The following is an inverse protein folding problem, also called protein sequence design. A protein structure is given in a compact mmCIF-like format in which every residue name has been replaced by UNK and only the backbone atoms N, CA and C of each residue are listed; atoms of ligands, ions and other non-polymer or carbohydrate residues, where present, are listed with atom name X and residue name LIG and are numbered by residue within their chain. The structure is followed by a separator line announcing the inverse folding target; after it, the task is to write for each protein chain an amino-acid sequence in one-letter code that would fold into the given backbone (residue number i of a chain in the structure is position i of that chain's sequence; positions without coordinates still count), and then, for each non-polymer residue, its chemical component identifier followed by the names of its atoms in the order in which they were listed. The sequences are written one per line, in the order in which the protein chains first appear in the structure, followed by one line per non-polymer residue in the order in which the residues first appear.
data_IF_345387966689
#
_entry.id   IF_345387966689
#
_cell.length_a   1.000
_cell.length_b   1.000
_cell.length_c   1.000
_cell.angle_alpha   90.00
_cell.angle_beta   90.00
_cell.angle_gamma   90.00
#
_symmetry.space_group_name_H-M   'P 1'
#
loop_
_entity.id
_entity.type
_entity.pdbx_description
1 polymer ?
#
# COMPACT_ATOMS: atom_id res chain seq x y z
N UNK A 1 3.08 30.00 -7.02
CA UNK A 1 4.30 29.67 -6.27
C UNK A 1 4.58 28.56 -7.08
N UNK A 2 5.90 28.45 -7.33
CA UNK A 2 7.10 26.84 -7.83
C UNK A 2 6.89 26.20 -6.86
N UNK A 3 6.23 25.88 -5.98
CA UNK A 3 6.66 25.12 -4.78
C UNK A 3 7.29 23.47 -5.41
N UNK A 4 8.39 23.75 -4.80
CA UNK A 4 9.08 22.23 -5.63
C UNK A 4 8.98 21.16 -4.87
N UNK A 5 8.13 20.36 -5.24
CA UNK A 5 7.46 19.15 -5.12
C UNK A 5 8.46 18.20 -4.26
N UNK A 6 7.76 17.40 -3.08
CA UNK A 6 8.94 17.01 -1.99
C UNK A 6 10.01 15.85 -2.63
N UNK A 7 9.62 15.49 -3.67
CA UNK A 7 10.42 14.27 -4.17
C UNK A 7 11.90 15.02 -4.74
N UNK A 8 11.68 16.12 -5.02
CA UNK A 8 12.96 16.89 -5.20
C UNK A 8 13.65 18.05 -4.42
N UNK A 9 13.03 17.99 -3.30
CA UNK A 9 14.03 18.45 -1.91
C UNK A 9 14.47 17.21 -0.99
N UNK A 10 14.25 16.08 -1.11
CA UNK A 10 14.94 15.18 -0.09
C UNK A 10 15.53 14.38 -1.08
N UNK A 11 16.17 14.85 -1.83
CA UNK A 11 17.58 13.77 -2.46
C UNK A 11 17.76 12.79 -1.93
N UNK A 12 18.14 12.36 -0.49
CA UNK A 12 18.51 11.37 -0.11
C UNK A 12 17.69 10.20 -0.14
N UNK A 13 16.19 10.05 0.10
CA UNK A 13 14.82 9.41 0.47
C UNK A 13 14.70 8.69 -0.71
N UNK A 14 14.52 9.58 -1.81
CA UNK A 14 14.61 9.13 -3.51
C UNK A 14 15.94 8.54 -3.95
N UNK A 15 16.84 9.17 -3.65
CA UNK A 15 18.37 8.84 -4.46
C UNK A 15 18.26 7.63 -5.15
N UNK A 16 17.55 6.64 -5.24
CA UNK A 16 17.55 5.23 -5.34
C UNK A 16 16.09 4.90 -6.35
N UNK A 17 15.51 5.47 -6.37
CA UNK A 17 14.33 6.02 -6.92
C UNK A 17 14.30 6.05 -8.73
N UNK A 18 14.13 5.40 -9.36
CA UNK A 18 14.41 5.88 -11.12
C UNK A 18 12.72 5.25 -11.35
N UNK A 19 12.44 6.72 -11.94
CA UNK A 19 11.00 7.30 -12.44
C UNK A 19 11.52 7.59 -14.10
N UNK A 20 10.76 6.41 -14.82
CA UNK A 20 10.61 6.34 -16.40
C UNK A 20 9.93 7.51 -17.22
N UNK A 21 9.66 8.84 -15.87
CA UNK A 21 8.75 9.44 -16.22
C UNK A 21 9.23 10.89 -16.00
N UNK A 22 8.81 12.00 -16.51
CA UNK A 22 9.57 13.40 -15.87
C UNK A 22 8.82 14.30 -15.42
N UNK A 23 9.07 15.33 -14.99
CA UNK A 23 7.75 16.34 -13.94
C UNK A 23 6.74 16.70 -14.62
N UNK A 24 7.10 17.11 -16.08
CA UNK A 24 6.16 17.71 -16.80
C UNK A 24 4.64 16.59 -17.17
N UNK A 25 5.16 15.11 -17.17
CA UNK A 25 4.23 14.14 -16.92
C UNK A 25 3.50 14.33 -15.97
N UNK A 26 3.98 14.43 -14.54
CA UNK A 26 3.29 14.64 -13.26
C UNK A 26 2.28 15.44 -13.44
N UNK A 27 2.77 16.97 -13.60
CA UNK A 27 2.06 18.19 -13.82
C UNK A 27 0.70 18.04 -14.17
N UNK A 28 1.22 17.58 -15.39
CA UNK A 28 -0.09 16.71 -16.30
C UNK A 28 -0.93 16.36 -16.27
N UNK A 29 -0.38 15.33 -15.54
CA UNK A 29 -1.81 14.26 -14.78
C UNK A 29 -2.10 14.85 -13.32
N UNK A 30 -1.49 15.55 -12.64
CA UNK A 30 -2.00 16.25 -11.45
C UNK A 30 -3.15 16.93 -11.24
N UNK A 31 -3.52 17.51 -12.84
CA UNK A 31 -4.57 18.46 -12.42
C UNK A 31 -4.41 19.70 -12.37
N UNK A 32 -5.19 20.32 -12.12
CA UNK A 32 -5.10 22.08 -12.21
C UNK A 32 -5.54 22.73 -10.51
N UNK A 33 -5.89 21.64 -9.76
CA UNK A 33 -6.72 21.57 -8.69
C UNK A 33 -5.80 21.10 -7.44
N UNK A 34 -5.12 21.45 -6.49
CA UNK A 34 -4.04 20.91 -5.85
C UNK A 34 -5.10 20.43 -4.94
N UNK A 35 -5.01 19.40 -4.57
CA UNK A 35 -5.51 18.90 -3.28
C UNK A 35 -4.53 18.37 -1.89
N UNK A 36 -4.58 18.67 -0.99
CA UNK A 36 -3.72 18.17 -0.14
C UNK A 36 -4.39 17.22 0.68
N UNK A 37 -3.49 15.68 0.89
CA UNK A 37 -3.63 14.50 1.19
C UNK A 37 -2.96 14.44 3.10
N UNK A 38 -3.65 15.35 3.90
CA UNK A 38 -2.96 15.52 4.82
C UNK A 38 -1.89 14.71 6.00
N UNK A 39 -3.57 13.59 6.15
CA UNK A 39 -2.99 12.44 6.80
C UNK A 39 -2.11 11.47 5.92
N UNK A 40 -2.54 11.47 5.05
CA UNK A 40 -1.08 10.26 3.99
C UNK A 40 0.23 10.95 4.22
N UNK A 41 0.50 12.03 3.83
CA UNK A 41 1.63 12.78 3.29
C UNK A 41 2.29 12.76 5.33
N UNK A 42 1.53 13.07 6.02
CA UNK A 42 1.84 12.91 7.81
C UNK A 42 2.34 11.18 8.38
N UNK A 43 1.30 10.65 8.02
CA UNK A 43 1.87 9.32 8.44
C UNK A 43 2.62 8.59 7.19
N UNK A 44 2.78 8.77 6.12
CA UNK A 44 4.25 8.36 5.29
C UNK A 44 5.64 8.89 5.50
N UNK A 45 5.94 10.42 5.94
CA UNK A 45 6.71 10.98 6.59
C UNK A 45 7.17 10.31 7.84
N UNK A 46 5.77 10.43 8.69
CA UNK A 46 6.15 9.72 10.49
C UNK A 46 6.29 8.02 10.26
N UNK A 47 5.98 7.21 9.12
CA UNK A 47 6.30 5.73 8.72
C UNK A 47 8.11 5.86 8.44
N UNK A 48 8.10 6.46 7.69
CA UNK A 48 9.79 6.77 7.24
C UNK A 48 10.91 7.13 7.91
N UNK A 49 10.55 8.35 9.03
CA UNK A 49 11.26 8.36 10.45
C UNK A 49 11.20 6.97 11.20
N UNK A 50 10.17 6.51 11.59
CA UNK A 50 10.50 5.58 12.26
C UNK A 50 11.12 4.70 11.99
N UNK A 51 10.97 3.78 10.82
CA UNK A 51 11.58 3.08 9.87
C UNK A 51 12.93 3.08 9.92
N UNK A 52 14.07 4.74 10.08
CA UNK A 52 14.91 5.04 10.21
C UNK A 52 16.00 4.75 11.35
N UNK A 53 15.06 5.58 12.55
CA UNK A 53 15.33 6.22 13.84
C UNK A 53 14.71 4.97 14.99
N UNK A 54 14.05 4.17 14.54
CA UNK A 54 13.87 2.83 15.57
C UNK A 54 14.37 1.53 15.49
N UNK A 55 15.12 0.88 16.08
CA UNK A 55 15.48 -0.38 16.02
C UNK A 55 14.61 -1.34 15.31
N UNK A 56 12.93 -1.26 15.33
CA UNK A 56 12.10 -1.70 14.49
C UNK A 56 10.70 -1.22 14.98
N UNK A 57 9.70 -1.41 14.17
CA UNK A 57 8.62 -0.89 14.09
C UNK A 57 7.83 -1.74 14.16
N UNK A 58 6.72 -1.52 15.81
CA UNK A 58 5.87 -2.49 16.11
C UNK A 58 4.44 -1.90 15.46
N UNK A 59 4.01 -2.90 14.77
CA UNK A 59 2.67 -2.48 14.11
C UNK A 59 1.81 -3.94 14.16
N UNK A 60 0.54 -4.03 14.43
CA UNK A 60 -0.16 -5.01 14.93
C UNK A 60 -1.82 -4.88 14.01
N UNK A 61 -2.37 -5.68 13.18
CA UNK A 61 -3.90 -5.75 12.17
C UNK A 61 -5.01 -4.61 13.40
N UNK A 62 -5.33 -4.15 12.13
CA UNK A 62 -6.80 -3.93 12.92
C UNK A 62 -7.69 -3.80 12.00
N UNK A 63 -9.29 -3.98 11.94
CA UNK A 63 -9.87 -3.86 10.92
C UNK A 63 -11.18 -2.51 11.76
N UNK A 64 -11.19 -2.11 12.64
CA UNK A 64 -11.97 -1.27 13.25
C UNK A 64 -11.25 -0.21 13.97
N UNK A 65 -12.03 1.32 14.04
CA UNK A 65 -11.41 2.10 14.62
C UNK A 65 -10.94 1.92 15.94
N UNK A 66 -12.04 1.19 16.78
CA UNK A 66 -11.97 1.01 18.16
C UNK A 66 -10.34 0.06 18.50
N UNK A 67 -9.80 -1.32 17.59
CA UNK A 67 -9.02 -1.93 17.51
C UNK A 67 -8.04 -0.63 17.55
N UNK A 68 -7.42 0.18 16.27
CA UNK A 68 -6.74 0.78 15.86
C UNK A 68 -6.47 2.34 17.29
N UNK A 69 -7.02 2.85 17.55
CA UNK A 69 -7.76 3.73 18.90
C UNK A 69 -7.01 3.17 19.95
N UNK A 70 -7.21 1.50 20.82
CA UNK A 70 -6.62 1.16 21.59
C UNK A 70 -5.47 0.59 21.10
N UNK A 71 -4.77 0.15 20.21
CA UNK A 71 -3.21 0.38 19.73
C UNK A 71 -2.65 1.75 19.85
N UNK A 72 -3.05 2.65 19.41
CA UNK A 72 -2.32 4.21 19.66
C UNK A 72 -2.26 4.11 21.34
N UNK A 73 -3.54 4.14 21.94
CA UNK A 73 -3.31 4.14 23.50
C UNK A 73 -2.12 3.49 24.32
N UNK A 74 -1.78 1.85 23.38
CA UNK A 74 -0.80 1.19 24.17
C UNK A 74 0.47 1.41 23.63
N UNK A 75 0.43 2.45 22.50
CA UNK A 75 2.19 2.99 22.31
C UNK A 75 2.72 2.21 20.94
N UNK A 76 1.22 1.54 20.14
CA UNK A 76 2.35 1.19 19.16
C UNK A 76 2.51 2.04 18.09
N UNK A 77 3.45 1.93 17.32
CA UNK A 77 4.40 2.83 16.54
C UNK A 77 3.50 2.79 14.91
N UNK A 78 2.57 1.78 14.42
CA UNK A 78 2.24 1.84 13.33
C UNK A 78 0.80 0.12 13.34
N UNK A 79 0.02 0.78 12.45
CA UNK A 79 -1.30 0.12 12.12
C UNK A 79 -1.12 -0.85 10.50
N UNK A 80 -1.12 -1.91 11.35
CA UNK A 80 -1.50 -2.93 9.60
C UNK A 80 -2.84 -3.15 9.26
N UNK A 81 -3.11 -2.30 7.95
CA UNK A 81 -4.31 -3.18 6.88
C UNK A 81 -4.23 -4.47 6.42
N UNK A 82 -4.61 -5.33 7.19
CA UNK A 82 -4.20 -7.00 6.34
C UNK A 82 -5.01 -6.97 5.28
N UNK A 83 -4.75 -7.08 3.93
CA UNK A 83 -6.10 -7.89 3.23
C UNK A 83 -6.78 -9.08 3.69
N UNK A 84 -6.20 -10.03 4.21
CA UNK A 84 -6.31 -11.10 4.60
C UNK A 84 -7.53 -11.34 5.62
N UNK A 85 -7.09 -10.31 6.39
CA UNK A 85 -8.52 -9.74 7.78
C UNK A 85 -9.60 -9.64 7.26
N UNK A 86 -9.37 -8.21 6.13
CA UNK A 86 -10.57 -7.78 4.83
C UNK A 86 -11.66 -9.10 4.13
N UNK A 87 -10.55 -9.32 3.69
CA UNK A 87 -11.66 -10.55 2.95
C UNK A 87 -12.16 -11.76 4.24
N UNK A 88 -12.02 -11.83 5.29
CA UNK A 88 -12.68 -12.69 6.08
C UNK A 88 -13.73 -11.39 6.85
N UNK A 89 -13.45 -10.70 7.09
CA UNK A 89 -14.10 -10.22 8.35
C UNK A 89 -14.77 -8.35 7.45
N UNK A 90 -14.69 -7.88 6.70
CA UNK A 90 -14.47 -6.26 6.31
C UNK A 90 -14.26 -5.81 5.58
N UNK A 91 -15.04 -6.75 4.23
CA UNK A 91 -15.39 -6.21 2.80
C UNK A 91 -16.69 -5.60 2.53
N UNK A 92 -16.37 -5.00 1.87
CA UNK A 92 -17.75 -4.46 1.25
C UNK A 92 -18.74 -5.20 0.58
N UNK A 93 -18.29 -6.58 0.24
CA UNK A 93 -19.81 -7.39 -0.32
C UNK A 93 -20.47 -8.07 0.65
N UNK A 94 -19.88 -7.38 2.41
CA UNK A 94 -20.58 -8.52 2.99
C UNK A 94 -20.43 -9.60 3.15
N UNK A 95 -19.28 -10.37 2.72
CA UNK A 95 -19.35 -11.90 2.50
C UNK A 95 -17.72 -12.26 3.53
N UNK A 96 -17.67 -13.17 3.81
CA UNK A 96 -16.70 -14.05 4.25
C UNK A 96 -16.12 -15.04 3.18
N UNK A 97 -14.62 -14.00 2.30
CA UNK A 97 -13.81 -14.63 1.29
C UNK A 97 -12.75 -15.06 2.08
N UNK A 98 -12.16 -16.32 1.22
CA UNK A 98 -10.60 -16.73 1.65
C UNK A 98 -9.76 -15.37 0.93
N UNK A 99 -8.29 -15.26 1.49
CA UNK A 99 -7.77 -14.39 0.30
C UNK A 99 -7.06 -14.50 -0.59
N UNK A 100 -7.90 -14.53 -1.36
CA UNK A 100 -8.05 -14.49 -2.97
C UNK A 100 -8.38 -13.35 -3.47
N UNK A 101 -8.37 -11.95 -2.80
CA UNK A 101 -8.29 -10.77 -3.82
C UNK A 101 -10.26 -10.75 -4.77
N UNK A 102 -11.38 -11.45 -3.59
CA UNK A 102 -12.51 -11.47 -4.28
C UNK A 102 -13.03 -10.55 -4.20
N UNK A 103 -12.78 -9.89 -3.08
CA UNK A 103 -13.46 -9.05 -2.45
C UNK A 103 -13.53 -7.28 -3.81
N UNK A 104 -14.36 -6.46 -3.11
CA UNK A 104 -14.58 -5.08 -4.04
C UNK A 104 -12.78 -4.93 -3.80
N UNK A 105 -12.03 -3.70 -4.86
CA UNK A 105 -10.70 -3.11 -4.88
C UNK A 105 -11.04 -1.87 -3.66
N UNK A 106 -12.16 -1.32 -3.13
CA UNK A 106 -12.57 -0.20 -2.32
C UNK A 106 -12.17 -0.77 -1.06
N UNK A 107 -12.61 -2.10 -0.57
CA UNK A 107 -12.53 -1.87 0.80
C UNK A 107 -11.63 -2.09 1.54
N UNK A 108 -10.67 -2.23 0.93
CA UNK A 108 -9.28 -1.90 2.12
C UNK A 108 -9.13 -0.31 2.01
N UNK A 109 -9.03 0.69 0.86
CA UNK A 109 -9.25 1.58 1.39
C UNK A 109 -10.48 2.49 2.39
N UNK A 110 -12.14 1.61 2.18
CA UNK A 110 -13.13 1.97 3.09
C UNK A 110 -12.61 1.81 4.58
N UNK A 111 -11.60 0.82 4.53
CA UNK A 111 -11.25 0.63 6.21
C UNK A 111 -10.39 1.64 6.80
N UNK A 112 -9.37 1.77 5.43
CA UNK A 112 -8.53 2.93 6.32
C UNK A 112 -9.33 4.13 6.62
N UNK A 113 -10.26 4.50 5.95
CA UNK A 113 -10.22 5.79 6.07
C UNK A 113 -11.33 5.80 7.12
N UNK A 114 -12.38 4.89 7.52
CA UNK A 114 -12.95 4.46 9.26
C UNK A 114 -11.77 4.58 10.45
N UNK A 115 -10.95 3.99 9.75
CA UNK A 115 -9.72 4.15 11.18
C UNK A 115 -9.30 5.66 11.15
N UNK A 116 -8.97 6.38 10.33
CA UNK A 116 -8.46 7.32 10.29
C UNK A 116 -9.80 8.47 10.68
N UNK A 117 -11.30 8.58 10.15
CA UNK A 117 -12.25 9.63 11.05
C UNK A 117 -12.18 8.63 12.52
N UNK A 118 -11.68 7.62 13.07
CA UNK A 118 -11.90 7.38 14.40
C UNK A 118 -10.09 8.24 15.26
N UNK A 119 -9.14 8.38 14.33
CA UNK A 119 -8.45 8.91 15.17
C UNK A 119 -8.88 10.21 15.07
N UNK A 120 -9.07 10.96 14.09
CA UNK A 120 -9.61 12.53 14.33
C UNK A 120 -10.57 12.75 15.25
N UNK A 121 -11.43 11.52 15.42
CA UNK A 121 -12.59 11.99 16.62
C UNK A 121 -12.37 11.77 17.60
N UNK A 122 -11.02 11.06 18.23
CA UNK A 122 -10.22 10.61 19.55
C UNK A 122 -9.68 12.09 19.35
N UNK A 123 -9.02 12.67 18.34
CA UNK A 123 -7.52 13.67 18.42
C UNK A 123 -8.69 14.81 19.37
N UNK A 124 -9.90 15.32 18.54
CA UNK A 124 -11.12 16.34 18.89
C UNK A 124 -11.18 16.03 20.67
N UNK A 125 -11.67 15.21 20.76
CA UNK A 125 -12.10 14.88 21.82
C UNK A 125 -10.86 14.76 23.05
N UNK A 126 -9.58 14.04 23.44
CA UNK A 126 -8.56 14.93 24.24
C UNK A 126 -8.20 16.34 23.64
N UNK A 127 -8.03 17.12 22.76
CA UNK A 127 -7.99 18.67 22.35
C UNK A 127 -9.19 19.12 23.03
N UNK A 128 -10.06 18.96 23.11
CA UNK A 128 -11.69 19.67 23.65
C UNK A 128 -11.38 19.44 25.18
N UNK A 129 -10.84 18.45 25.82
CA UNK A 129 -10.59 18.11 27.10
C UNK A 129 -8.80 18.81 27.87
N UNK A 130 -8.35 19.57 26.99
CA UNK A 130 -7.15 20.24 26.77
C UNK A 130 -6.37 19.57 27.03
N UNK A 131 -6.51 18.00 26.64
CA UNK A 131 -5.19 17.22 27.13
C UNK A 131 -4.32 16.95 25.34
N UNK A 132 -4.72 17.68 24.75
CA UNK A 132 -4.01 18.06 23.21
C UNK A 132 -2.23 17.33 23.09
N UNK A 133 -2.00 16.03 22.62
CA UNK A 133 -0.49 15.52 22.05
C UNK A 133 -0.24 14.39 23.37
N UNK A 134 -1.17 14.19 24.52
CA UNK A 134 -1.19 13.09 24.84
C UNK A 134 -1.09 11.86 24.74
N UNK A 135 -1.84 11.44 23.63
CA UNK A 135 -1.81 10.59 22.87
C UNK A 135 -1.57 10.67 21.68
N UNK A 136 -0.73 10.48 20.70
CA UNK A 136 -0.83 10.67 18.94
C UNK A 136 -1.16 9.04 18.56
N UNK A 137 -2.51 9.97 18.27
CA UNK A 137 -3.55 8.40 17.99
C UNK A 137 -3.36 8.50 16.07
N UNK A 138 -2.65 9.66 15.69
CA UNK A 138 -2.34 9.50 14.47
C UNK A 138 -1.23 8.69 13.92
N UNK A 139 -1.42 7.31 13.96
CA UNK A 139 -0.28 6.24 13.85
C UNK A 139 -0.39 5.98 12.16
N UNK A 140 0.52 6.05 11.56
CA UNK A 140 1.06 5.58 9.93
C UNK A 140 0.19 4.32 9.98
N UNK A 141 -0.48 4.46 9.01
CA UNK A 141 -1.39 2.91 8.44
C UNK A 141 -0.07 2.48 7.45
N UNK A 142 -0.05 1.13 7.77
CA UNK A 142 0.53 0.59 6.62
C UNK A 142 -0.57 -0.30 5.64
N UNK A 143 -0.97 -0.33 4.54
CA UNK A 143 -2.18 -1.04 4.10
C UNK A 143 -1.43 -2.20 2.87
N UNK A 144 -2.47 -3.08 2.79
CA UNK A 144 -2.21 -4.29 1.91
C UNK A 144 -2.86 -4.08 1.20
N UNK A 145 -2.27 -3.81 -0.31
CA UNK A 145 -2.08 -3.48 -1.89
C UNK A 145 -3.05 -5.23 -2.60
N UNK A 146 -2.50 -6.01 -1.24
CA UNK A 146 -2.90 -7.43 -2.48
C UNK A 146 -1.88 -7.13 -3.53
N UNK A 147 -2.09 -8.13 -4.62
CA UNK A 147 -1.63 -7.86 -6.31
C UNK A 147 -1.81 -6.71 -6.88
N UNK A 148 -2.60 -5.58 -6.56
CA UNK A 148 -3.11 -4.49 -7.57
C UNK A 148 -4.58 -4.85 -8.11
N UNK A 149 -4.83 -5.61 -7.60
CA UNK A 149 -6.42 -6.25 -7.99
C UNK A 149 -6.62 -6.45 -9.98
N UNK A 150 -5.27 -6.64 -10.20
CA UNK A 150 -5.29 -6.69 -11.66
C UNK A 150 -4.25 -5.95 -12.54
N UNK A 151 -3.77 -4.81 -13.68
CA UNK A 151 -2.64 -4.88 -14.32
C UNK A 151 -2.41 -3.34 -13.80
N UNK A 152 -1.09 -2.78 -14.26
CA UNK A 152 -0.88 -1.41 -14.08
C UNK A 152 -2.10 -0.31 -13.81
N UNK A 153 -2.92 0.01 -14.65
CA UNK A 153 -4.07 0.60 -14.22
C UNK A 153 -4.98 0.70 -12.98
N UNK A 154 -4.94 -0.55 -12.83
CA UNK A 154 -5.87 -1.13 -11.28
C UNK A 154 -4.92 -0.85 -10.28
N UNK A 155 -3.72 -1.57 -10.49
CA UNK A 155 -2.95 -0.60 -9.57
C UNK A 155 -2.87 0.58 -9.12
N UNK A 156 -2.19 1.66 -9.91
CA UNK A 156 -2.29 3.22 -10.13
C UNK A 156 -3.53 3.52 -9.02
N UNK A 157 -4.99 3.33 -9.50
CA UNK A 157 -6.07 3.70 -8.74
C UNK A 157 -6.58 3.43 -7.63
N UNK A 158 -6.21 1.93 -7.17
CA UNK A 158 -6.23 1.58 -6.01
C UNK A 158 -4.53 2.56 -4.88
N UNK A 159 -3.76 2.56 -5.23
CA UNK A 159 -3.33 3.78 -4.88
C UNK A 159 -3.46 5.20 -4.31
N UNK A 160 -3.90 5.30 -5.44
CA UNK A 160 -4.68 6.51 -5.29
C UNK A 160 -6.03 6.61 -4.22
N UNK A 161 -6.78 5.90 -4.46
CA UNK A 161 -7.93 5.52 -3.14
C UNK A 161 -7.37 5.20 -1.98
N UNK A 162 -6.34 4.44 -1.72
CA UNK A 162 -5.49 4.63 -0.56
C UNK A 162 -4.88 5.68 -0.04
N UNK A 163 -4.44 6.71 -0.69
CA UNK A 163 -4.04 7.61 -0.49
C UNK A 163 -4.83 8.56 -0.12
N UNK A 164 -6.12 9.02 -0.79
CA UNK A 164 -6.85 9.49 -0.43
C UNK A 164 -7.86 9.47 0.77
N UNK A 165 -7.59 8.13 1.30
CA UNK A 165 -8.16 7.33 2.28
C UNK A 165 -7.21 7.93 3.34
N UNK A 166 -5.94 8.10 3.47
CA UNK A 166 -5.26 8.59 4.41
C UNK A 166 -4.00 7.60 5.05
N UNK A 167 -3.32 6.47 3.69
CA UNK A 167 -2.45 5.47 3.85
C UNK A 167 -1.05 6.10 4.33
N UNK A 168 -0.39 6.18 4.71
CA UNK A 168 0.90 6.01 5.06
C UNK A 168 2.11 5.42 4.44
N UNK A 169 1.67 3.94 4.23
CA UNK A 169 2.56 3.01 3.30
C UNK A 169 1.67 1.76 2.88
N UNK A 170 2.15 1.27 1.51
CA UNK A 170 1.78 0.47 1.20
C UNK A 170 2.71 -1.19 0.72
N UNK A 171 1.86 -1.97 0.72
CA UNK A 171 2.66 -3.39 0.09
C UNK A 171 1.78 -3.81 -0.75
N UNK A 172 2.77 -4.08 -1.94
CA UNK A 172 2.24 -4.97 -2.91
C UNK A 172 3.35 -6.41 -3.36
N UNK A 173 2.37 -7.11 -3.44
CA UNK A 173 3.26 -8.51 -4.19
C UNK A 173 3.11 -8.86 -5.72
N UNK A 174 3.90 -9.74 -5.55
CA UNK A 174 4.27 -10.35 -7.03
C UNK A 174 3.16 -11.57 -7.62
N UNK A 175 2.33 -11.52 -7.22
CA UNK A 175 1.09 -12.56 -7.58
C UNK A 175 0.32 -12.25 -8.62
N UNK A 176 0.12 -13.13 -9.32
CA UNK A 176 -0.80 -12.98 -10.68
C UNK A 176 -2.17 -12.45 -9.93
N UNK A 177 -2.97 -11.77 -9.91
CA UNK A 177 -4.26 -11.00 -9.47
C UNK A 177 -5.70 -11.92 -9.51
N UNK A 178 -5.35 -12.52 -11.06
CA UNK A 178 -6.78 -13.87 -10.86
C UNK A 178 -6.48 -15.25 -10.84
N UNK A 179 -4.94 -15.66 -9.88
CA UNK A 179 -4.95 -16.78 -9.84
C UNK A 179 -4.63 -16.61 -7.95
N UNK A 180 -4.66 -15.34 -7.26
CA UNK A 180 -3.98 -14.72 -6.33
C UNK A 180 -4.08 -15.97 -4.92
N UNK A 181 -3.42 -16.40 -4.00
CA UNK A 181 -4.06 -16.81 -2.91
C UNK A 181 -2.83 -16.43 -1.74
N UNK A 182 -3.47 -17.05 -0.49
CA UNK A 182 -3.10 -16.46 0.79
C UNK A 182 -1.38 -16.90 0.84
N UNK A 183 -0.43 -16.31 1.05
CA UNK A 183 0.70 -16.27 1.19
C UNK A 183 1.35 -17.83 1.83
N UNK A 184 0.61 -18.63 2.33
CA UNK A 184 0.98 -19.92 3.43
C UNK A 184 0.31 -20.90 2.68
N UNK A 185 -0.21 -20.97 1.13
CA UNK A 185 -0.54 -21.99 0.12
C UNK A 185 -0.11 -22.04 -1.07
N UNK A 186 0.05 -23.32 -1.07
CA UNK A 186 0.81 -23.66 -2.53
C UNK A 186 -0.25 -23.05 -3.93
N UNK A 187 0.62 -23.40 -4.64
CA UNK A 187 -0.37 -23.29 -6.58
C UNK A 187 -0.15 -21.56 -6.37
N UNK A 188 0.81 -20.79 -5.48
CA UNK A 188 0.82 -19.46 -6.04
C UNK A 188 1.45 -19.10 -7.67
N UNK A 189 0.85 -18.07 -8.45
CA UNK A 189 1.38 -18.17 -9.73
C UNK A 189 2.06 -16.50 -9.61
N UNK A 190 2.95 -15.73 -9.73
CA UNK A 190 4.24 -15.00 -9.65
C UNK A 190 3.80 -14.27 -11.45
N UNK A 191 3.95 -12.97 -11.02
CA UNK A 191 3.54 -12.31 -12.24
C UNK A 191 5.22 -11.95 -13.01
N UNK A 192 5.59 -11.75 -14.28
CA UNK A 192 7.01 -11.73 -14.48
C UNK A 192 7.67 -10.36 -13.83
N UNK A 193 8.83 -10.46 -13.72
CA UNK A 193 9.21 -9.08 -12.95
C UNK A 193 9.36 -7.88 -13.60
N UNK A 194 8.91 -7.84 -14.91
CA UNK A 194 9.13 -6.32 -15.41
C UNK A 194 7.30 -5.94 -15.06
N UNK A 195 6.51 -6.96 -14.89
CA UNK A 195 5.03 -6.80 -14.59
C UNK A 195 5.28 -5.89 -13.55
N UNK A 196 5.63 -6.63 -12.45
CA UNK A 196 6.02 -6.18 -11.33
C UNK A 196 6.54 -4.77 -11.10
N UNK A 197 7.61 -4.63 -11.70
CA UNK A 197 8.02 -3.30 -12.00
C UNK A 197 7.19 -2.57 -12.33
N UNK A 198 6.90 -2.77 -13.44
CA UNK A 198 5.73 -1.51 -13.79
C UNK A 198 4.35 -1.27 -13.04
N UNK A 199 4.15 -2.30 -11.78
CA UNK A 199 3.59 -2.43 -11.01
C UNK A 199 4.03 -0.94 -9.76
N UNK A 200 4.99 -1.29 -9.85
CA UNK A 200 5.51 -0.52 -8.76
C UNK A 200 5.66 1.02 -9.36
N UNK A 201 6.17 1.05 -10.50
CA UNK A 201 6.37 2.54 -11.03
C UNK A 201 4.99 3.34 -11.32
N UNK A 202 4.03 2.45 -11.42
CA UNK A 202 2.62 2.95 -11.29
C UNK A 202 1.88 3.43 -10.20
N UNK A 203 2.48 2.90 -8.81
CA UNK A 203 2.57 2.88 -7.29
C UNK A 203 2.95 4.24 -7.42
N UNK A 204 4.07 4.45 -7.81
CA UNK A 204 4.61 5.38 -7.03
C UNK A 204 4.66 6.87 -7.99
N UNK A 205 4.15 6.73 -9.33
CA UNK A 205 3.53 8.04 -10.46
C UNK A 205 1.99 7.95 -9.74
N UNK A 206 1.22 6.87 -8.86
CA UNK A 206 0.09 7.56 -8.37
C UNK A 206 0.40 8.70 -7.11
N UNK A 207 1.60 8.38 -6.49
CA UNK A 207 1.97 9.44 -5.32
C UNK A 207 2.79 10.54 -5.36
N UNK A 208 2.85 10.46 -6.67
CA UNK A 208 3.92 11.61 -7.21
C UNK A 208 2.74 12.52 -7.74
N UNK A 209 1.60 12.01 -8.21
CA UNK A 209 0.62 13.70 -8.83
C UNK A 209 -0.12 13.60 -7.75
N UNK A 210 -0.58 12.47 -6.71
CA UNK A 210 -1.31 13.00 -5.60
C UNK A 210 -0.13 13.93 -4.27
N UNK A 211 1.11 14.35 -4.77
CA UNK A 211 2.12 14.83 -3.44
C UNK A 211 2.21 14.53 -2.48
N UNK A 212 1.99 13.29 -2.26
CA UNK A 212 2.22 12.28 -1.42
C UNK A 212 3.61 11.56 -1.26
N UNK A 213 4.60 11.79 -0.19
CA UNK A 213 5.33 10.90 0.03
C UNK A 213 5.63 9.47 0.51
N UNK A 214 4.28 8.68 0.03
CA UNK A 214 3.93 7.01 0.68
C UNK A 214 5.22 6.46 -0.02
N UNK A 215 5.51 5.72 1.21
CA UNK A 215 6.40 4.68 1.55
C UNK A 215 5.71 3.22 0.49
N UNK A 216 6.14 2.89 -0.30
CA UNK A 216 5.88 1.75 -1.18
C UNK A 216 6.82 0.60 -0.66
N UNK A 217 6.21 -0.43 -0.58
CA UNK A 217 7.04 -1.84 0.13
C UNK A 217 6.71 -2.58 -1.35
N UNK A 218 8.03 -3.40 -1.55
CA UNK A 218 7.31 -4.51 -3.11
C UNK A 218 7.61 -5.41 -2.17
N UNK A 219 6.44 -6.51 -1.69
CA UNK A 219 6.60 -8.09 -1.16
C UNK A 219 6.64 -8.65 -2.18
N UNK A 220 7.28 -9.86 -2.16
CA UNK A 220 7.42 -10.75 -3.11
C UNK A 220 6.97 -12.17 -2.39
N UNK A 221 6.28 -13.49 -3.00
CA UNK A 221 5.87 -14.66 -2.61
C UNK A 221 6.96 -15.55 -3.38
N UNK A 222 7.97 -15.21 -3.73
CA UNK A 222 8.77 -16.28 -4.84
C UNK A 222 9.49 -17.24 -3.77
N UNK A 223 9.90 -17.16 -2.75
CA UNK A 223 10.17 -17.66 -1.63
C UNK A 223 9.24 -19.30 -1.97
N UNK A 224 8.10 -19.16 -1.80
CA UNK A 224 6.98 -20.37 -2.24
C UNK A 224 6.20 -20.37 -3.05
N UNK A 225 6.21 -19.12 -4.34
CA UNK A 225 5.69 -19.01 -5.39
C UNK A 225 6.45 -20.47 -6.47
N UNK A 226 6.07 -21.26 -7.14
CA UNK A 226 6.22 -22.34 -8.06
C UNK A 226 5.94 -22.07 -8.81
N UNK A 227 5.07 -21.24 -9.40
CA UNK A 227 4.72 -20.81 -10.93
C UNK A 227 4.90 -19.56 -11.45
N UNK A 228 5.02 -19.48 -12.44
CA UNK A 228 5.43 -18.03 -13.46
C UNK A 228 4.26 -17.93 -14.24
N UNK A 229 3.42 -17.10 -14.90
CA UNK A 229 2.39 -16.57 -15.50
C UNK A 229 3.20 -16.76 -16.50
N UNK A 230 4.16 -16.28 -17.13
CA UNK A 230 4.29 -15.90 -18.68
C UNK A 230 6.42 -16.24 -18.68
N UNK A 231 6.74 -16.74 -19.76
CA UNK A 231 8.05 -16.18 -20.10
C UNK A 231 8.59 -15.11 -20.94
N UNK A 232 7.57 -14.31 -20.95
CA UNK A 232 7.87 -12.84 -21.80
C UNK A 232 9.37 -12.13 -20.78
N UNK A 233 9.65 -12.37 -20.17
CA UNK A 233 10.80 -11.48 -19.62
C UNK A 233 12.08 -12.43 -19.54
N UNK A 234 12.94 -11.56 -20.09
CA UNK A 234 14.39 -12.70 -20.71
C UNK A 234 14.87 -12.75 -18.66
N UNK A 235 14.67 -11.65 -17.92
CA UNK A 235 15.01 -12.08 -16.37
C UNK A 235 15.18 -13.18 -15.86
N UNK A 236 13.90 -13.68 -16.15
CA UNK A 236 12.95 -14.70 -15.22
C UNK A 236 13.29 -16.21 -15.90
N UNK A 237 13.81 -16.01 -17.51
CA UNK A 237 14.13 -17.37 -18.32
C UNK A 237 15.05 -18.40 -16.81
N UNK A 238 15.85 -17.84 -15.94
CA UNK A 238 16.73 -18.36 -15.46
C UNK A 238 16.03 -19.56 -14.46
N UNK A 239 14.72 -19.18 -13.89
CA UNK A 239 14.11 -19.87 -13.21
C UNK A 239 13.23 -20.61 -13.90
N UNK A 240 12.83 -20.63 -15.06
CA UNK A 240 11.78 -21.54 -15.95
C UNK A 240 12.51 -22.91 -16.33
N UNK A 241 11.81 -23.89 -15.87
CA UNK A 241 12.32 -25.19 -16.10
C UNK A 241 12.09 -26.15 -17.46
N UNK A 242 11.02 -25.47 -18.29
CA UNK A 242 10.22 -25.85 -19.64
C UNK A 242 9.43 -26.24 -19.39
N UNK A 243 8.99 -27.08 -18.05
CA UNK A 243 7.42 -27.68 -18.04
C UNK A 243 6.40 -26.81 -18.06
N UNK A 244 5.14 -26.75 -18.32
CA UNK A 244 3.83 -26.46 -18.01
C UNK A 244 2.59 -26.90 -17.43
N UNK A 245 1.59 -25.95 -16.50
CA UNK A 245 0.94 -26.74 -15.98
C UNK A 245 -0.15 -26.52 -16.97
N UNK A 246 -1.45 -27.46 -16.97
CA UNK A 246 -2.32 -27.30 -17.61
C UNK A 246 -3.03 -26.51 -18.46
N UNK A 247 -2.90 -25.31 -17.50
CA UNK A 247 -3.36 -23.79 -17.37
C UNK A 247 -2.21 -22.91 -18.56
N UNK A 248 -1.25 -23.56 -18.45
CA UNK A 248 -0.33 -22.92 -19.35
C UNK A 248 0.80 -21.91 -18.37
N UNK A 249 0.72 -22.19 -17.52
CA UNK A 249 2.00 -21.81 -16.00
C UNK A 249 3.15 -22.26 -16.18
N UNK A 250 4.44 -21.92 -16.22
CA UNK A 250 5.70 -22.22 -16.14
C UNK A 250 5.90 -22.75 -14.94
#
# INVERSE_FOLDING_TARGET
MNETKWWLRDGARFKHVERPYDNDAVKKLSGSVHIEYTLAKNGAEKLWDKLHTKKYVRALGALTGNQAMQQAKAGLDSIYLSGWQVAGDANDSLQMYPDQSLYSVGSVPTIVKRINNTFQRADQIQTMEDRQGEIDYFLPIVADAESGFGGVLNTHELVKALIEAGTAGIHLEDQLSSAKKCGHMGGKVLVSTQEMVNKLIASRLAADIMDVPTVIIARTDALSGALLQSDSDEIDHKFITGERTEEGFF
#
